data_IF_352423072701
#
_entry.id   IF_352423072701
#
_cell.length_a   1.000
_cell.length_b   1.000
_cell.length_c   1.000
_cell.angle_alpha   90.00
_cell.angle_beta   90.00
_cell.angle_gamma   90.00
#
_symmetry.space_group_name_H-M   'P 1'
#
loop_
_entity.id
_entity.type
_entity.pdbx_description
1 polymer ?
#
# COMPACT_ATOMS: atom_id res chain seq x y z
N UNK A 1 -33.93 -5.41 -1.40
CA UNK A 1 -32.91 -5.84 -2.62
C UNK A 1 -31.66 -6.04 -2.40
N UNK A 2 -30.86 -6.95 -2.68
CA UNK A 2 -29.32 -6.96 -2.48
C UNK A 2 -28.40 -6.48 -2.90
N UNK A 3 -27.77 -5.59 -2.61
CA UNK A 3 -26.92 -4.89 -3.40
C UNK A 3 -25.55 -5.79 -3.76
N UNK A 4 -25.52 -6.09 -4.98
CA UNK A 4 -24.13 -6.24 -5.86
C UNK A 4 -22.79 -5.56 -5.52
N UNK A 5 -21.87 -6.07 -4.49
CA UNK A 5 -20.53 -5.90 -3.99
C UNK A 5 -19.72 -6.26 -5.08
N UNK A 6 -19.23 -5.33 -6.17
CA UNK A 6 -18.26 -5.54 -7.05
C UNK A 6 -16.92 -5.83 -6.49
N UNK A 7 -16.67 -4.88 -5.83
CA UNK A 7 -15.23 -4.85 -5.00
C UNK A 7 -15.46 -4.59 -3.32
N UNK A 8 -14.64 -4.83 -2.51
CA UNK A 8 -14.36 -4.97 -1.21
C UNK A 8 -12.73 -4.67 -0.93
N UNK A 9 -12.72 -3.00 -0.42
CA UNK A 9 -11.66 -2.61 0.01
C UNK A 9 -11.16 -2.84 1.43
N UNK A 10 -10.17 -3.61 1.75
CA UNK A 10 -10.43 -3.92 3.45
C UNK A 10 -8.15 -2.98 3.54
N UNK A 11 -8.40 -2.27 4.38
CA UNK A 11 -7.04 -1.76 4.95
C UNK A 11 -7.00 -2.41 6.37
N UNK A 12 -5.65 -3.01 6.29
CA UNK A 12 -5.26 -3.63 7.68
C UNK A 12 -3.23 -3.30 8.08
N UNK A 13 -3.20 -3.14 9.15
CA UNK A 13 -2.03 -3.69 9.45
C UNK A 13 -1.04 -5.28 9.88
N UNK A 14 -2.24 -6.00 9.40
CA UNK A 14 -1.62 -7.26 9.20
C UNK A 14 -1.49 -8.27 10.17
N UNK A 15 -1.61 -7.72 11.26
CA UNK A 15 -1.10 -8.26 13.20
C UNK A 15 -2.47 -9.75 13.17
N UNK A 16 -2.67 -10.41 12.66
CA UNK A 16 -3.52 -11.26 12.69
C UNK A 16 -3.87 -12.16 10.96
N UNK A 17 -2.57 -12.79 10.67
CA UNK A 17 -2.75 -13.94 9.71
C UNK A 17 -3.79 -15.03 9.91
N UNK A 18 -4.19 -15.29 10.71
CA UNK A 18 -5.07 -16.87 11.04
C UNK A 18 -6.45 -15.98 10.92
N UNK A 19 -6.67 -15.06 11.64
CA UNK A 19 -7.94 -14.18 11.01
C UNK A 19 -8.19 -14.11 9.70
N UNK A 20 -7.02 -13.34 8.99
CA UNK A 20 -7.44 -13.19 7.62
C UNK A 20 -7.65 -14.17 7.06
N UNK A 21 -6.94 -15.64 6.92
CA UNK A 21 -7.20 -16.72 6.14
C UNK A 21 -8.39 -17.45 6.44
N UNK A 22 -9.14 -16.94 7.90
CA UNK A 22 -10.51 -17.31 8.28
C UNK A 22 -11.27 -17.18 7.70
N UNK A 23 -10.59 -15.63 7.54
CA UNK A 23 -11.82 -14.52 6.60
C UNK A 23 -12.26 -14.94 5.40
N UNK A 24 -11.02 -15.32 4.63
CA UNK A 24 -10.75 -15.08 3.31
C UNK A 24 -11.55 -16.88 3.10
N UNK A 25 -11.06 -17.93 3.36
CA UNK A 25 -12.28 -19.16 3.09
C UNK A 25 -13.42 -18.98 3.65
N UNK A 26 -13.93 -18.20 4.50
CA UNK A 26 -15.58 -18.02 4.41
C UNK A 26 -16.12 -17.30 3.70
N UNK A 27 -15.50 -15.90 3.36
CA UNK A 27 -16.29 -14.90 2.49
C UNK A 27 -16.26 -15.20 0.58
N UNK A 28 -14.45 -15.73 0.59
CA UNK A 28 -14.31 -15.58 -1.16
C UNK A 28 -14.99 -16.70 -1.85
N UNK A 29 -15.33 -18.01 -1.38
CA UNK A 29 -16.67 -18.99 -1.84
C UNK A 29 -18.11 -18.70 -1.66
N UNK A 30 -18.31 -18.02 -0.74
CA UNK A 30 -19.51 -16.96 -0.43
C UNK A 30 -19.86 -16.23 -2.00
N UNK A 31 -19.03 -15.26 -2.08
CA UNK A 31 -18.90 -14.08 -2.87
C UNK A 31 -17.93 -14.14 -4.59
N UNK A 32 -17.97 -15.16 -4.94
CA UNK A 32 -16.66 -15.58 -6.35
C UNK A 32 -16.79 -14.26 -7.61
N UNK A 33 -17.79 -13.32 -7.28
CA UNK A 33 -18.16 -12.71 -8.26
C UNK A 33 -17.62 -10.87 -7.76
N UNK A 34 -17.16 -11.28 -6.51
CA UNK A 34 -16.45 -10.12 -5.23
C UNK A 34 -15.15 -9.72 -5.42
N UNK A 35 -14.69 -8.81 -5.83
CA UNK A 35 -13.13 -8.42 -5.71
C UNK A 35 -12.54 -7.51 -4.26
N UNK A 36 -11.74 -8.67 -3.22
CA UNK A 36 -11.55 -8.90 -2.18
C UNK A 36 -9.94 -8.00 -2.37
N UNK A 37 -9.90 -6.87 -1.88
CA UNK A 37 -8.42 -6.02 -1.80
C UNK A 37 -7.89 -5.46 -0.92
N UNK A 38 -6.78 -6.55 -0.71
CA UNK A 38 -6.58 -5.77 0.45
C UNK A 38 -5.11 -5.20 0.58
N UNK A 39 -4.86 -4.15 1.53
CA UNK A 39 -4.39 -2.79 1.50
C UNK A 39 -3.35 -3.43 3.00
N UNK A 40 -2.11 -3.55 2.90
CA UNK A 40 -1.20 -3.98 4.25
C UNK A 40 -0.52 -2.64 4.46
N UNK A 41 -0.56 -1.87 5.40
CA UNK A 41 -0.08 -0.72 5.97
C UNK A 41 1.54 -0.76 6.34
N UNK A 42 2.30 -0.66 6.23
CA UNK A 42 3.78 -0.34 6.45
C UNK A 42 4.58 0.98 6.68
N UNK A 43 4.95 1.32 7.57
CA UNK A 43 5.72 2.39 7.87
C UNK A 43 7.36 2.09 7.46
N UNK A 44 7.57 0.66 8.12
CA UNK A 44 9.37 0.33 7.43
C UNK A 44 9.48 -1.29 7.41
N UNK A 45 10.81 -1.52 7.68
CA UNK A 45 10.70 -3.01 7.90
C UNK A 45 11.19 -3.72 9.31
N UNK A 46 10.94 -4.80 9.47
CA UNK A 46 11.40 -5.71 10.39
C UNK A 46 11.51 -5.15 11.50
N UNK A 47 12.01 -4.83 13.04
CA UNK A 47 11.99 -4.35 14.18
C UNK A 47 11.67 -3.02 14.19
N UNK A 48 12.15 -2.23 13.27
CA UNK A 48 11.61 -0.71 12.48
C UNK A 48 10.50 -0.36 12.52
N UNK A 49 9.96 -0.74 12.12
CA UNK A 49 8.26 -0.81 11.72
C UNK A 49 7.46 -1.19 13.07
N UNK A 50 7.72 -2.59 13.70
CA UNK A 50 7.48 -2.74 14.89
C UNK A 50 8.11 -1.49 16.13
N UNK A 51 8.97 -1.08 15.85
CA UNK A 51 8.94 -0.34 16.62
C UNK A 51 8.21 1.34 16.75
N UNK A 52 8.26 1.43 15.54
CA UNK A 52 7.06 2.24 15.07
C UNK A 52 5.71 2.29 15.44
N UNK A 53 5.12 1.35 15.12
CA UNK A 53 4.09 0.83 15.44
C UNK A 53 3.40 0.15 17.11
N UNK A 54 5.04 0.32 17.82
CA UNK A 54 4.57 -0.57 19.63
C UNK A 54 4.18 -1.67 19.58
N UNK A 55 4.01 -2.44 18.62
CA UNK A 55 3.84 -3.88 18.50
C UNK A 55 4.89 -5.00 17.97
N UNK A 56 4.87 -5.43 19.25
CA UNK A 56 6.05 -6.73 18.49
C UNK A 56 5.73 -7.86 17.55
N UNK A 57 6.77 -8.01 16.75
CA UNK A 57 6.80 -8.99 15.51
C UNK A 57 5.21 -8.81 14.65
N UNK A 58 4.72 -7.26 14.51
CA UNK A 58 4.18 -7.10 13.79
C UNK A 58 4.16 -6.67 12.17
N UNK A 59 5.78 -6.33 11.48
CA UNK A 59 5.89 -7.01 10.64
C UNK A 59 6.00 -8.23 9.93
N UNK A 60 6.29 -8.90 11.09
CA UNK A 60 6.66 -10.16 10.87
C UNK A 60 5.35 -11.36 9.81
N UNK A 61 4.10 -10.71 11.14
CA UNK A 61 2.60 -10.70 11.05
C UNK A 61 2.21 -10.42 9.71
N UNK A 62 2.32 -9.34 9.12
CA UNK A 62 1.94 -8.58 8.12
C UNK A 62 2.45 -8.91 7.00
N UNK A 63 3.52 -9.36 6.75
CA UNK A 63 4.26 -10.16 5.41
C UNK A 63 3.73 -11.45 5.50
N UNK A 64 3.58 -12.44 6.61
CA UNK A 64 2.52 -13.76 6.46
C UNK A 64 1.11 -13.17 5.89
N UNK A 65 0.44 -12.46 6.90
CA UNK A 65 -0.87 -11.78 5.96
C UNK A 65 -0.77 -11.99 4.52
N UNK A 66 0.17 -10.75 4.56
CA UNK A 66 0.42 -10.60 2.92
C UNK A 66 0.89 -11.82 1.97
N UNK A 67 1.33 -12.91 2.34
CA UNK A 67 1.66 -14.09 1.85
C UNK A 67 0.47 -14.86 1.90
N UNK A 68 -0.73 -15.35 2.90
CA UNK A 68 -1.73 -15.39 2.66
C UNK A 68 -2.76 -15.54 1.61
N UNK A 69 -2.79 -14.01 1.62
CA UNK A 69 -3.86 -12.89 0.74
C UNK A 69 -3.28 -13.51 -0.75
N UNK A 70 -1.87 -13.37 -1.10
CA UNK A 70 -1.32 -13.85 -2.17
C UNK A 70 -1.57 -15.02 -2.91
N UNK A 71 -1.20 -16.11 -2.09
CA UNK A 71 -1.89 -17.75 -2.22
C UNK A 71 -3.25 -17.87 -2.71
N UNK A 72 -4.40 -17.24 -1.89
CA UNK A 72 -5.59 -17.60 -2.90
C UNK A 72 -5.81 -17.12 -3.77
N UNK A 73 -5.26 -15.82 -4.99
CA UNK A 73 -5.88 -16.08 -5.91
C UNK A 73 -6.93 -15.62 -6.10
N UNK A 74 -7.18 -15.65 -7.51
CA UNK A 74 -8.80 -15.61 -8.49
C UNK A 74 -8.91 -14.41 -8.21
N UNK A 75 -9.72 -14.28 -7.45
CA UNK A 75 -10.50 -12.37 -7.37
C UNK A 75 -10.19 -11.88 -5.78
N UNK A 76 -8.78 -11.95 -5.09
CA UNK A 76 -8.18 -11.51 -4.08
C UNK A 76 -6.64 -11.24 -4.57
N UNK A 77 -6.79 -9.78 -3.86
CA UNK A 77 -5.41 -9.35 -4.51
C UNK A 77 -5.00 -8.51 -3.09
N UNK A 78 -3.46 -8.33 -2.66
CA UNK A 78 -2.93 -8.00 -1.97
C UNK A 78 -1.94 -6.99 -2.31
N UNK A 79 -1.94 -5.96 -2.00
CA UNK A 79 -0.91 -4.30 -1.98
C UNK A 79 -0.26 -3.97 -0.54
N UNK A 80 1.08 -4.03 -0.82
CA UNK A 80 1.80 -3.09 0.93
C UNK A 80 1.92 -1.44 0.33
N UNK A 81 0.76 -0.70 1.39
CA UNK A 81 1.13 0.45 1.43
C UNK A 81 1.90 0.86 2.01
N UNK A 82 3.10 1.77 1.80
CA UNK A 82 4.08 2.60 2.43
C UNK A 82 3.45 3.47 2.27
N UNK A 83 3.80 4.26 3.85
CA UNK A 83 2.91 5.47 4.50
C UNK A 83 5.01 6.17 4.92
N UNK A 84 4.96 7.21 3.54
CA UNK A 84 6.09 8.14 4.21
C UNK A 84 5.61 9.30 4.77
N UNK A 85 6.38 8.69 6.02
CA UNK A 85 6.95 9.93 7.61
C UNK A 85 7.91 10.36 7.83
N UNK A 86 8.22 11.37 8.84
CA UNK A 86 9.46 11.91 9.67
C UNK A 86 9.96 10.74 9.83
N UNK A 87 9.76 9.52 10.14
CA UNK A 87 10.45 8.14 10.59
C UNK A 87 11.24 7.17 9.58
N UNK A 88 10.78 7.49 8.51
CA UNK A 88 11.08 6.72 7.66
C UNK A 88 11.67 7.37 6.10
N UNK A 89 11.31 8.65 6.05
CA UNK A 89 11.83 9.15 4.42
C UNK A 89 12.72 9.13 4.00
N UNK A 90 13.81 9.36 4.61
CA UNK A 90 15.46 9.05 4.74
C UNK A 90 15.66 7.31 4.34
N UNK A 91 14.97 6.46 4.34
CA UNK A 91 15.18 5.10 4.45
C UNK A 91 14.32 4.41 3.14
N UNK A 92 13.71 5.07 2.34
CA UNK A 92 12.47 5.20 1.78
C UNK A 92 13.52 3.79 0.53
N UNK A 93 14.44 4.12 -0.18
CA UNK A 93 14.97 3.51 -1.18
C UNK A 93 15.13 1.86 -0.83
N UNK A 94 16.08 1.54 1.05
CA UNK A 94 16.10 0.60 1.29
C UNK A 94 14.86 -0.18 1.67
N UNK A 95 13.75 0.79 2.26
CA UNK A 95 12.78 0.12 2.65
C UNK A 95 12.02 -0.53 1.47
N UNK A 96 12.21 0.18 0.35
CA UNK A 96 11.18 -0.53 -1.01
C UNK A 96 12.33 -1.67 -1.04
N UNK A 97 13.61 -1.35 -1.72
CA UNK A 97 14.48 -2.37 -1.89
C UNK A 97 14.40 -4.24 -0.91
N UNK A 98 14.16 -3.69 -0.36
CA UNK A 98 13.83 -4.94 1.03
C UNK A 98 12.58 -5.73 0.77
N UNK A 99 11.97 -4.79 0.61
CA UNK A 99 10.59 -5.08 -0.21
C UNK A 99 10.10 -6.06 -0.82
N UNK A 100 10.98 -5.53 -2.55
CA UNK A 100 11.13 -5.90 -3.52
C UNK A 100 11.64 -7.11 -3.23
N UNK A 101 13.48 -7.26 -3.10
CA UNK A 101 14.16 -8.40 -3.37
C UNK A 101 13.89 -9.32 -2.23
N UNK A 102 14.00 -8.98 -0.68
CA UNK A 102 13.84 -9.95 0.29
C UNK A 102 12.97 -10.70 0.62
N UNK A 103 11.17 -9.84 0.48
CA UNK A 103 9.82 -9.91 1.29
C UNK A 103 9.34 -10.66 -0.40
N UNK A 104 9.98 -10.45 -1.50
CA UNK A 104 9.06 -10.62 -2.64
C UNK A 104 7.69 -10.21 -3.07
N UNK A 105 7.52 -9.03 -2.57
CA UNK A 105 6.22 -7.94 -2.94
C UNK A 105 6.10 -7.52 -4.14
N UNK A 106 4.73 -7.95 -4.33
CA UNK A 106 4.72 -7.56 -5.75
C UNK A 106 3.71 -6.43 -6.46
N UNK A 107 3.15 -6.21 -5.37
CA UNK A 107 2.15 -5.04 -5.48
C UNK A 107 2.38 -3.73 -4.63
N UNK A 108 2.75 -2.68 -4.73
CA UNK A 108 3.04 -1.35 -3.74
C UNK A 108 1.78 -0.15 -4.24
N UNK A 109 1.49 0.22 -2.98
CA UNK A 109 1.07 2.09 -2.84
C UNK A 109 1.67 2.92 -2.42
N UNK A 110 1.91 3.79 -2.26
CA UNK A 110 2.69 5.11 -1.78
C UNK A 110 1.45 5.96 -1.17
N UNK A 111 1.57 6.45 0.20
CA UNK A 111 0.29 6.93 1.33
C UNK A 111 1.83 8.13 2.06
N UNK A 112 1.23 9.07 1.93
CA UNK A 112 2.50 10.12 2.41
C UNK A 112 1.24 10.44 4.28
N UNK A 113 1.95 10.81 5.14
CA UNK A 113 1.53 11.11 6.45
C UNK A 113 0.50 12.10 6.23
N UNK A 114 -0.52 12.12 6.92
CA UNK A 114 -1.71 13.60 7.27
C UNK A 114 -0.94 14.82 7.99
N UNK A 115 -1.04 15.88 7.16
CA UNK A 115 -0.31 17.30 7.62
C UNK A 115 -1.79 17.90 8.71
N UNK A 116 -2.38 16.87 9.11
CA UNK A 116 -3.79 17.64 9.71
C UNK A 116 -3.58 17.51 11.38
N UNK A 117 -4.03 18.50 12.08
CA UNK A 117 -3.96 17.97 13.97
C UNK A 117 -2.82 18.23 14.20
N UNK A 118 -2.76 16.76 15.08
CA UNK A 118 -1.89 16.63 16.19
C UNK A 118 -0.52 15.73 15.15
N UNK A 119 -0.82 15.59 13.72
CA UNK A 119 0.06 15.20 12.52
C UNK A 119 0.82 16.61 11.96
N UNK A 120 0.42 17.93 12.24
CA UNK A 120 1.32 18.85 11.71
C UNK A 120 2.37 19.11 11.45
N UNK A 121 2.77 18.72 10.45
CA UNK A 121 4.49 18.75 10.28
C UNK A 121 4.98 20.30 9.49
N UNK A 122 6.18 20.64 9.63
CA UNK A 122 6.93 21.69 10.07
C UNK A 122 7.28 21.99 8.36
N UNK A 123 7.01 23.18 7.51
CA UNK A 123 7.31 23.16 5.85
C UNK A 123 8.62 23.07 5.45
N UNK A 124 9.65 22.75 6.34
CA UNK A 124 11.18 22.10 5.83
C UNK A 124 10.69 20.44 5.88
N UNK A 125 10.28 20.26 6.66
CA UNK A 125 10.15 18.92 6.72
C UNK A 125 8.83 18.20 5.49
N UNK A 126 7.83 18.77 5.30
CA UNK A 126 7.32 18.74 4.04
C UNK A 126 7.97 18.83 2.72
N UNK A 127 8.80 19.42 2.23
CA UNK A 127 9.66 19.42 1.21
C UNK A 127 10.67 17.92 1.14
N UNK A 128 11.28 17.75 2.44
CA UNK A 128 11.40 16.42 2.44
C UNK A 128 10.93 15.28 2.46
N UNK A 129 9.65 15.33 3.15
CA UNK A 129 8.56 14.00 2.79
C UNK A 129 8.63 14.11 1.35
N UNK A 130 7.77 15.34 0.35
CA UNK A 130 7.60 15.08 -0.70
C UNK A 130 8.89 14.62 -1.89
N UNK A 131 9.87 14.95 -1.42
CA UNK A 131 11.02 14.80 -1.82
C UNK A 131 10.93 12.64 -1.97
N UNK A 132 11.10 12.03 -1.17
CA UNK A 132 10.79 11.05 -0.90
C UNK A 132 9.82 10.50 -1.74
N UNK A 133 8.45 10.63 -1.14
CA UNK A 133 7.17 10.23 -1.51
C UNK A 133 7.41 10.38 -3.41
N UNK A 134 7.59 11.70 -3.97
CA UNK A 134 8.15 11.64 -5.31
C UNK A 134 8.91 10.50 -5.95
N UNK A 135 9.90 10.53 -5.21
CA UNK A 135 10.81 9.10 -5.63
C UNK A 135 10.36 8.11 -5.70
N UNK A 136 9.45 7.31 -4.78
CA UNK A 136 8.59 6.13 -4.44
C UNK A 136 8.05 5.73 -5.17
N UNK A 137 6.97 6.98 -5.47
CA UNK A 137 5.72 6.87 -6.43
C UNK A 137 6.38 6.76 -7.69
N UNK A 138 7.04 7.53 -8.29
CA UNK A 138 8.24 7.46 -9.87
C UNK A 138 8.88 5.81 -9.98
N UNK A 139 9.64 5.23 -8.54
CA UNK A 139 9.50 4.63 -8.60
C UNK A 139 8.44 3.21 -8.51
N UNK A 140 7.87 3.13 -7.74
CA UNK A 140 6.64 2.21 -8.43
C UNK A 140 6.13 1.98 -9.67
N UNK A 141 5.75 3.49 -10.19
CA UNK A 141 5.49 3.30 -11.75
C UNK A 141 6.56 2.72 -12.75
N UNK A 142 8.13 3.14 -12.59
CA UNK A 142 8.60 2.39 -13.58
C UNK A 142 8.58 1.10 -13.05
N UNK A 143 8.74 0.43 -12.71
CA UNK A 143 8.99 -1.14 -11.75
C UNK A 143 7.66 -1.65 -12.43
N UNK A 144 6.22 -0.98 -12.56
CA UNK A 144 4.94 -1.95 -13.15
C UNK A 144 5.02 -1.46 -14.20
N UNK A 145 5.48 -0.21 -15.04
CA UNK A 145 6.13 -0.19 -16.33
C UNK A 145 6.95 -1.46 -17.35
N UNK A 146 7.97 -1.83 -15.67
CA UNK A 146 8.70 -2.84 -16.57
C UNK A 146 8.27 -4.57 -15.78
N UNK A 147 6.87 -4.86 -15.48
CA UNK A 147 6.57 -5.54 -14.88
C UNK A 147 7.18 -6.55 -13.87
N UNK A 148 8.20 -5.32 -13.15
CA UNK A 148 8.38 -5.91 -11.58
C UNK A 148 7.59 -6.15 -10.43
N UNK A 149 6.70 -4.80 -10.65
CA UNK A 149 5.39 -5.02 -9.50
C UNK A 149 4.25 -5.28 -10.53
N UNK A 150 3.31 -6.02 -10.45
CA UNK A 150 1.85 -6.00 -10.62
C UNK A 150 0.97 -4.90 -10.33
N UNK A 151 0.98 -3.60 -10.89
CA UNK A 151 -0.16 -2.99 -11.71
C UNK A 151 -1.10 -3.34 -12.45
N UNK A 152 -2.02 -2.15 -12.58
CA UNK A 152 -3.48 -3.09 -13.11
C UNK A 152 -2.84 -2.83 -14.70
N UNK A 153 -3.51 -4.17 -15.38
CA UNK A 153 -3.12 -5.03 -16.24
C UNK A 153 -2.92 -3.76 -17.06
N UNK A 154 -1.85 -3.32 -17.69
CA UNK A 154 -1.37 -2.32 -18.62
C UNK A 154 -1.91 -2.36 -20.00
N UNK A 155 -1.95 -3.82 -20.40
CA UNK A 155 -2.76 -4.61 -21.57
C UNK A 155 -4.09 -4.38 -21.84
N UNK A 156 -5.39 -4.24 -20.47
CA UNK A 156 -6.33 -3.87 -20.70
C UNK A 156 -6.73 -2.50 -20.96
N UNK A 157 -7.71 -2.18 -21.32
CA UNK A 157 -7.73 -0.70 -21.62
C UNK A 157 -8.50 0.33 -20.14
N UNK A 158 -8.94 -0.73 -19.26
CA UNK A 158 -9.07 -1.02 -17.79
C UNK A 158 -8.17 -0.06 -17.08
N UNK A 159 -6.57 -1.07 -17.42
CA UNK A 159 -5.79 -1.14 -16.68
C UNK A 159 -5.42 0.25 -16.95
N UNK A 160 -4.90 0.64 -18.04
CA UNK A 160 -4.70 1.62 -18.53
C UNK A 160 -5.39 2.86 -17.91
N UNK A 161 -6.63 3.41 -18.10
CA UNK A 161 -7.38 3.98 -17.55
C UNK A 161 -7.33 3.97 -15.92
N UNK A 162 -6.93 2.75 -14.63
CA UNK A 162 -6.82 3.31 -13.82
C UNK A 162 -5.37 3.77 -13.36
N UNK A 163 -4.21 2.91 -14.24
CA UNK A 163 -2.96 3.66 -14.02
C UNK A 163 -3.14 5.09 -14.11
N UNK A 164 -3.57 5.41 -15.24
CA UNK A 164 -3.52 6.97 -15.45
C UNK A 164 -4.46 7.76 -14.26
N UNK A 165 -5.70 7.76 -13.29
CA UNK A 165 -6.42 7.54 -12.20
C UNK A 165 -5.04 7.81 -11.58
N UNK A 166 -4.73 6.46 -11.18
CA UNK A 166 -3.67 6.71 -9.90
C UNK A 166 -2.07 7.76 -10.02
N UNK A 167 -2.15 7.95 -11.10
CA UNK A 167 -0.43 8.90 -11.58
C UNK A 167 -1.47 10.27 -11.26
N UNK A 168 -2.74 10.63 -11.98
CA UNK A 168 -3.55 11.83 -11.58
C UNK A 168 -3.32 12.44 -9.62
N UNK A 169 -3.88 10.92 -9.13
CA UNK A 169 -4.24 11.12 -7.92
C UNK A 169 -2.78 11.49 -6.86
N UNK A 170 -1.82 10.56 -7.19
CA UNK A 170 -0.17 11.20 -6.74
C UNK A 170 0.28 12.68 -6.93
N UNK A 171 -0.12 12.84 -8.03
CA UNK A 171 -0.14 14.41 -8.72
C UNK A 171 -1.21 15.69 -7.40
N UNK A 172 -2.21 15.14 -7.36
CA UNK A 172 -3.11 15.66 -6.71
C UNK A 172 -2.61 16.04 -5.22
N UNK A 173 -2.54 14.66 -4.83
CA UNK A 173 -1.65 14.57 -3.49
C UNK A 173 -0.57 15.04 -2.95
N UNK A 174 0.69 15.21 -3.65
CA UNK A 174 1.49 16.42 -3.72
C UNK A 174 1.09 17.54 -4.12
N UNK A 175 0.32 18.07 -4.99
CA UNK A 175 -0.04 19.07 -5.03
C UNK A 175 -0.99 19.60 -3.59
N UNK A 176 -1.61 19.27 -2.69
CA UNK A 176 -2.70 19.54 -1.91
C UNK A 176 -1.51 19.60 -0.44
N UNK A 177 -0.56 18.95 -0.48
CA UNK A 177 0.09 18.38 0.42
C UNK A 177 0.92 19.61 0.39
N UNK A 178 1.30 20.50 -0.43
CA UNK A 178 2.22 21.51 -0.62
C UNK A 178 1.46 23.32 -0.39
N UNK A 179 -0.01 22.80 -0.62
CA UNK A 179 -0.79 23.80 -0.64
C UNK A 179 -2.18 24.02 -0.06
N UNK A 180 -2.23 23.17 1.21
CA UNK A 180 -3.33 23.03 1.64
C UNK A 180 -4.38 24.34 1.39
N UNK A 181 -5.60 23.82 0.68
CA UNK A 181 -6.92 24.68 0.71
C UNK A 181 -7.82 24.66 1.51
N UNK A 182 -7.84 25.19 2.63
CA UNK A 182 -8.64 25.59 3.60
C UNK A 182 -8.81 26.94 4.04
#
# INVERSE_FOLDING_TARGET
KNAKVGSLFITSNGSLPDRIEDYLNYLVPKFPDTKFVFSFSIDNIESKHDKIRKIDKLFQSCMESYKIVQKYGNNVYGNISITVSLENYHEMEHIYEKLINKYNVKALTAVIVRDEGIYKTANEDKEKLLKSYKWLTEKIKNDEDKNILQGYNSKSLQGRLQNKKNRIMYKNIISTYLNPQF
#
